data_IF_934068018751
#
_entry.id   IF_934068018751
#
_cell.length_a   1.000
_cell.length_b   1.000
_cell.length_c   1.000
_cell.angle_alpha   90.00
_cell.angle_beta   90.00
_cell.angle_gamma   90.00
#
_symmetry.space_group_name_H-M   'P 1'
#
loop_
_entity.id
_entity.type
_entity.pdbx_description
1 polymer ?
#
# COMPACT_ATOMS: atom_id res chain seq x y z
N UNK A 1 -3.50 -20.66 -38.68
CA UNK A 1 -4.36 -20.82 -37.37
C UNK A 1 -3.60 -20.09 -36.63
N UNK A 2 -3.94 -18.97 -35.91
CA UNK A 2 -3.81 -17.94 -35.52
C UNK A 2 -3.93 -18.32 -34.05
N UNK A 3 -3.09 -19.57 -33.27
CA UNK A 3 -3.32 -19.69 -31.35
C UNK A 3 -3.73 -18.45 -31.17
N UNK A 4 -4.69 -18.26 -30.37
CA UNK A 4 -5.17 -17.10 -29.92
C UNK A 4 -4.31 -17.06 -28.29
N UNK A 5 -3.25 -15.90 -28.69
CA UNK A 5 -1.94 -15.38 -27.20
C UNK A 5 -2.83 -15.91 -26.20
N UNK A 6 -2.43 -16.66 -25.31
CA UNK A 6 -2.68 -16.74 -23.85
C UNK A 6 -2.31 -15.74 -23.72
N UNK A 7 -2.50 -14.41 -22.57
CA UNK A 7 -1.89 -13.31 -22.18
C UNK A 7 -2.62 -13.18 -20.22
N UNK A 8 -2.26 -14.42 -19.51
CA UNK A 8 -2.17 -14.37 -17.83
C UNK A 8 -1.56 -14.50 -17.68
N UNK A 9 -0.81 -13.49 -17.68
CA UNK A 9 0.95 -13.37 -16.57
C UNK A 9 0.07 -13.76 -15.14
N UNK A 10 0.50 -14.20 -14.02
CA UNK A 10 -0.05 -13.77 -12.83
C UNK A 10 1.60 -13.27 -11.54
N UNK A 11 1.34 -12.48 -11.04
CA UNK A 11 2.96 -12.34 -10.39
C UNK A 11 2.10 -13.07 -8.65
N UNK A 12 3.78 -12.71 -7.69
CA UNK A 12 3.58 -12.68 -6.12
C UNK A 12 3.11 -11.55 -5.88
N UNK A 13 2.20 -11.57 -4.80
CA UNK A 13 1.84 -10.03 -3.95
C UNK A 13 3.03 -9.94 -3.04
N UNK A 14 3.46 -8.87 -2.83
CA UNK A 14 4.57 -8.11 -2.24
C UNK A 14 4.67 -8.96 -0.61
N UNK A 15 3.85 -9.37 0.00
CA UNK A 15 4.18 -10.29 0.95
C UNK A 15 4.49 -11.92 0.49
N UNK A 16 3.93 -12.55 -0.66
CA UNK A 16 4.40 -13.58 -1.48
C UNK A 16 5.94 -13.52 -1.94
N UNK A 17 6.62 -12.30 -2.14
CA UNK A 17 7.42 -12.23 -2.83
C UNK A 17 8.39 -12.09 -1.19
N UNK A 18 8.37 -11.95 -0.69
CA UNK A 18 8.88 -11.59 0.75
C UNK A 18 8.90 -13.71 1.32
N UNK A 19 7.88 -14.51 1.18
CA UNK A 19 7.38 -15.27 1.70
C UNK A 19 8.84 -16.73 0.52
N UNK A 20 8.92 -15.96 -0.66
CA UNK A 20 9.17 -16.90 -1.90
C UNK A 20 10.83 -16.83 -1.86
N UNK A 21 11.41 -15.40 -1.08
CA UNK A 21 12.63 -15.50 -1.04
C UNK A 21 13.67 -15.68 0.52
N UNK A 22 12.42 -15.90 1.81
CA UNK A 22 12.36 -16.81 3.03
C UNK A 22 12.33 -18.42 2.59
N UNK A 23 11.90 -18.83 1.23
CA UNK A 23 11.18 -20.04 1.33
C UNK A 23 12.76 -20.87 0.11
N UNK A 24 13.50 -19.88 -0.23
CA UNK A 24 14.61 -19.59 -0.84
C UNK A 24 15.34 -19.98 -0.59
N UNK A 25 15.95 -18.92 0.51
CA UNK A 25 16.77 -19.21 1.63
C UNK A 25 17.36 -19.90 2.42
N UNK A 26 15.95 -21.26 2.51
CA UNK A 26 16.50 -22.58 3.05
C UNK A 26 17.02 -23.54 2.21
N UNK A 27 17.78 -24.52 2.95
CA UNK A 27 18.62 -25.61 2.18
C UNK A 27 17.26 -26.58 1.37
N UNK A 28 17.72 -27.23 0.07
CA UNK A 28 17.31 -28.32 -0.13
C UNK A 28 17.13 -29.33 0.46
N UNK A 29 16.43 -30.50 0.24
CA UNK A 29 16.36 -31.86 1.17
C UNK A 29 18.24 -32.19 0.72
N UNK A 30 18.41 -31.74 -0.07
CA UNK A 30 20.28 -32.41 -0.21
C UNK A 30 20.69 -31.65 0.30
N UNK A 31 20.18 -30.44 1.50
CA UNK A 31 20.82 -29.69 2.00
C UNK A 31 22.07 -28.51 1.23
N UNK A 32 21.92 -28.42 0.00
CA UNK A 32 22.25 -27.40 -0.86
C UNK A 32 21.96 -26.20 -1.18
N UNK A 33 21.97 -25.59 -1.13
CA UNK A 33 21.54 -23.55 -1.58
C UNK A 33 20.21 -24.03 -2.85
N UNK A 34 19.19 -23.40 -2.81
CA UNK A 34 17.93 -23.63 -4.24
C UNK A 34 18.27 -22.23 -5.00
N UNK A 35 19.05 -22.59 -5.51
CA UNK A 35 19.33 -21.57 -7.03
C UNK A 35 18.26 -21.43 -7.72
N UNK A 36 18.00 -20.57 -9.27
CA UNK A 36 16.93 -20.22 -9.90
C UNK A 36 16.71 -21.17 -10.85
N UNK A 37 18.60 -22.13 -11.23
CA UNK A 37 18.91 -22.79 -11.62
C UNK A 37 17.61 -24.19 -11.63
N UNK A 38 18.46 -24.66 -10.24
CA UNK A 38 17.73 -25.70 -9.06
C UNK A 38 16.22 -25.66 -8.93
N UNK A 39 15.73 -24.45 -8.61
CA UNK A 39 14.18 -24.39 -8.95
C UNK A 39 13.96 -24.65 -10.12
N UNK A 40 14.50 -24.17 -11.47
CA UNK A 40 13.82 -24.17 -12.36
C UNK A 40 13.89 -25.72 -12.70
N UNK A 41 14.72 -26.79 -12.27
CA UNK A 41 14.65 -28.51 -12.60
C UNK A 41 13.54 -29.15 -11.58
N UNK A 42 13.72 -28.57 -10.96
CA UNK A 42 12.45 -28.64 -9.68
C UNK A 42 11.14 -28.40 -10.06
N UNK A 43 10.44 -27.36 -10.81
CA UNK A 43 9.41 -26.75 -10.55
C UNK A 43 9.41 -27.40 -12.51
N UNK A 44 8.25 -28.45 -12.27
CA UNK A 44 8.26 -28.43 -14.14
C UNK A 44 9.11 -28.03 -15.00
N UNK A 45 10.18 -28.74 -15.81
CA UNK A 45 11.26 -28.33 -16.34
C UNK A 45 11.07 -26.79 -17.04
N UNK A 46 11.59 -25.92 -16.46
CA UNK A 46 11.81 -24.26 -17.41
C UNK A 46 12.29 -23.82 -16.91
N UNK A 47 12.27 -22.47 -18.23
CA UNK A 47 13.33 -21.75 -17.93
C UNK A 47 14.16 -21.11 -16.48
N UNK A 48 15.24 -21.14 -15.80
CA UNK A 48 15.57 -19.94 -15.44
C UNK A 48 15.41 -18.60 -15.05
N UNK A 49 15.16 -17.72 -16.62
CA UNK A 49 14.47 -16.81 -16.84
C UNK A 49 13.18 -16.48 -16.16
N UNK A 50 12.54 -17.73 -16.20
CA UNK A 50 10.82 -17.50 -16.08
C UNK A 50 11.01 -17.70 -14.64
N UNK A 51 11.82 -18.20 -13.58
CA UNK A 51 11.96 -18.20 -12.37
C UNK A 51 12.17 -17.16 -11.62
N UNK A 52 13.24 -16.42 -12.45
CA UNK A 52 13.79 -14.59 -11.98
C UNK A 52 13.05 -13.89 -12.12
N UNK A 53 11.87 -13.64 -13.28
CA UNK A 53 11.19 -13.11 -13.56
C UNK A 53 10.03 -13.06 -12.60
N UNK A 54 9.30 -14.21 -12.11
CA UNK A 54 8.61 -14.53 -10.57
C UNK A 54 8.98 -13.88 -9.70
N UNK A 55 10.35 -14.17 -9.26
CA UNK A 55 11.11 -13.38 -8.29
C UNK A 55 11.36 -11.98 -7.97
N UNK A 56 11.41 -11.65 -9.53
CA UNK A 56 11.58 -9.66 -9.66
C UNK A 56 9.82 -9.51 -9.62
N UNK A 57 9.13 -10.11 -8.74
CA UNK A 57 7.60 -9.75 -9.02
C UNK A 57 6.60 -9.44 -10.65
N UNK A 58 7.30 -9.78 -11.51
CA UNK A 58 6.85 -9.85 -12.52
C UNK A 58 5.77 -11.09 -13.44
N UNK A 59 4.83 -10.77 -14.12
CA UNK A 59 4.09 -11.89 -14.25
C UNK A 59 4.57 -12.96 -15.33
N UNK A 60 4.18 -14.23 -15.27
CA UNK A 60 4.25 -15.66 -15.72
C UNK A 60 3.05 -15.82 -15.54
N UNK A 61 3.21 -17.51 -16.69
CA UNK A 61 1.90 -18.05 -16.77
C UNK A 61 1.85 -18.68 -15.48
N UNK A 62 0.25 -18.79 -15.11
CA UNK A 62 -0.41 -19.00 -13.79
C UNK A 62 0.09 -20.90 -14.09
N UNK A 63 0.36 -21.87 -14.62
CA UNK A 63 1.03 -22.53 -14.04
C UNK A 63 2.09 -23.06 -13.46
N UNK A 64 3.07 -22.12 -14.36
CA UNK A 64 4.79 -21.42 -14.17
C UNK A 64 4.54 -21.37 -12.70
N UNK A 65 3.36 -20.12 -12.34
CA UNK A 65 3.78 -19.76 -11.00
C UNK A 65 3.64 -21.00 -9.93
N UNK A 66 2.79 -21.27 -10.41
CA UNK A 66 2.43 -22.71 -9.48
C UNK A 66 2.99 -23.84 -8.80
N UNK A 67 3.65 -23.62 -10.33
CA UNK A 67 4.63 -25.13 -10.41
C UNK A 67 5.94 -24.60 -9.24
N UNK A 68 6.31 -23.53 -9.75
CA UNK A 68 7.56 -22.52 -8.88
C UNK A 68 7.35 -22.67 -7.18
N UNK A 69 5.86 -21.80 -7.04
CA UNK A 69 5.30 -21.81 -5.21
C UNK A 69 5.54 -23.28 -4.86
N UNK A 70 4.67 -24.00 -5.40
CA UNK A 70 4.81 -25.77 -4.94
C UNK A 70 6.11 -26.54 -5.26
N UNK A 71 6.87 -26.13 -5.52
CA UNK A 71 8.37 -26.33 -5.40
C UNK A 71 9.37 -26.18 -4.32
N UNK A 72 8.80 -25.00 -3.97
CA UNK A 72 9.45 -24.16 -2.75
C UNK A 72 8.48 -25.00 -1.42
N UNK A 73 7.46 -25.88 -1.19
CA UNK A 73 6.75 -26.39 -0.30
C UNK A 73 5.59 -25.28 0.07
N UNK A 74 5.45 -24.30 -0.61
CA UNK A 74 4.29 -23.13 -0.17
C UNK A 74 3.48 -23.75 -1.15
N UNK A 75 2.34 -22.78 -0.31
CA UNK A 75 0.64 -22.97 -1.13
C UNK A 75 0.66 -21.84 -2.08
N UNK A 76 -0.19 -21.71 -3.51
CA UNK A 76 -0.77 -21.02 -4.21
C UNK A 76 -1.13 -19.54 -3.69
N UNK A 77 -2.04 -20.13 -2.41
CA UNK A 77 -2.53 -18.61 -1.53
C UNK A 77 -1.54 -18.17 -1.26
N UNK A 78 0.26 -18.68 -0.40
CA UNK A 78 0.38 -18.20 0.22
C UNK A 78 1.23 -16.88 -0.68
N UNK A 79 1.07 -17.05 -1.85
CA UNK A 79 2.16 -16.47 -2.94
C UNK A 79 1.27 -15.30 -3.87
N UNK A 80 0.15 -16.18 -4.52
CA UNK A 80 -0.35 -14.97 -5.39
C UNK A 80 -1.59 -14.13 -4.50
N UNK A 81 -1.51 -12.46 -5.28
CA UNK A 81 -2.64 -11.84 -5.18
C UNK A 81 -3.95 -12.33 -5.24
N UNK A 82 -5.19 -12.63 -4.64
CA UNK A 82 -5.93 -12.81 -4.69
C UNK A 82 -7.03 -12.11 -5.95
N UNK A 83 -6.46 -10.86 -5.53
CA UNK A 83 -7.02 -9.94 -6.60
C UNK A 83 -6.87 -10.49 -7.99
N UNK A 84 -5.72 -10.72 -8.61
CA UNK A 84 -5.05 -11.51 -9.68
C UNK A 84 -5.74 -12.49 -10.31
N UNK A 85 -5.59 -13.47 -9.26
CA UNK A 85 -6.58 -14.92 -9.21
C UNK A 85 -7.87 -14.69 -9.58
N UNK A 86 -8.57 -13.90 -8.88
CA UNK A 86 -10.39 -13.45 -9.46
C UNK A 86 -10.12 -13.09 -10.61
N UNK A 87 -9.20 -11.75 -11.22
CA UNK A 87 -9.11 -11.55 -12.41
C UNK A 87 -8.81 -12.34 -13.27
N UNK A 88 -7.87 -13.62 -13.23
CA UNK A 88 -7.89 -14.74 -14.27
C UNK A 88 -8.84 -15.79 -14.60
N UNK A 89 -9.88 -15.96 -13.86
CA UNK A 89 -10.48 -16.84 -13.45
C UNK A 89 -12.04 -15.93 -13.70
N UNK A 90 -12.23 -14.49 -13.82
CA UNK A 90 -13.43 -14.01 -14.43
C UNK A 90 -13.17 -13.75 -15.82
N UNK A 91 -11.72 -13.48 -16.31
CA UNK A 91 -11.78 -13.52 -17.77
C UNK A 91 -11.60 -15.55 -18.52
N UNK A 92 -11.48 -16.58 -17.67
CA UNK A 92 -11.52 -17.20 -18.28
C UNK A 92 -13.17 -17.86 -18.70
N UNK A 93 -13.72 -17.72 -17.28
CA UNK A 93 -15.18 -17.48 -17.40
C UNK A 93 -15.77 -16.54 -18.64
N UNK A 94 -15.08 -15.62 -19.12
CA UNK A 94 -16.01 -14.37 -20.10
C UNK A 94 -15.37 -15.25 -21.42
N UNK A 95 -14.19 -15.89 -21.08
CA UNK A 95 -13.51 -16.52 -22.99
C UNK A 95 -14.49 -17.90 -22.78
N UNK A 96 -14.97 -18.78 -22.12
CA UNK A 96 -15.48 -19.73 -21.64
C UNK A 96 -16.80 -19.76 -22.42
N UNK A 97 -17.40 -18.56 -21.73
CA UNK A 97 -19.12 -17.90 -22.20
C UNK A 97 -19.35 -17.13 -23.87
N UNK A 98 -18.03 -17.11 -24.65
CA UNK A 98 -17.73 -16.46 -25.38
C UNK A 98 -19.32 -16.61 -26.22
N UNK A 99 -20.07 -16.01 -26.35
CA UNK A 99 -21.41 -16.64 -27.68
C UNK A 99 -21.17 -16.19 -28.95
N UNK A 100 -20.20 -15.72 -29.22
CA UNK A 100 -20.19 -14.27 -30.80
C UNK A 100 -19.85 -13.64 -30.75
N UNK A 101 -20.29 -12.37 -29.41
CA UNK A 101 -19.59 -11.32 -29.25
C UNK A 101 -18.36 -10.60 -28.94
N UNK A 102 -17.13 -10.80 -29.85
CA UNK A 102 -16.12 -11.52 -29.27
C UNK A 102 -15.70 -9.70 -28.75
N UNK A 103 -16.46 -8.68 -28.89
CA UNK A 103 -16.16 -7.57 -29.36
C UNK A 103 -16.32 -6.76 -27.95
N UNK A 104 -17.51 -7.16 -26.99
CA UNK A 104 -17.95 -7.37 -25.83
C UNK A 104 -16.98 -7.37 -24.39
N UNK A 105 -16.73 -9.26 -24.91
CA UNK A 105 -16.21 -10.02 -24.54
C UNK A 105 -14.42 -9.08 -24.27
N UNK A 106 -14.33 -8.55 -24.95
CA UNK A 106 -12.66 -8.00 -25.21
C UNK A 106 -12.88 -6.61 -24.49
N UNK A 107 -13.88 -5.87 -24.69
CA UNK A 107 -13.71 -4.63 -23.65
C UNK A 107 -13.96 -4.89 -22.50
N UNK A 108 -14.85 -6.07 -21.73
CA UNK A 108 -14.26 -6.65 -20.33
C UNK A 108 -13.47 -6.79 -19.69
N UNK A 109 -12.23 -7.49 -20.55
CA UNK A 109 -11.47 -8.08 -20.20
C UNK A 109 -10.11 -7.06 -20.10
N UNK A 110 -10.44 -6.08 -20.98
CA UNK A 110 -9.57 -4.54 -20.73
C UNK A 110 -9.93 -3.83 -19.83
N UNK A 111 -11.01 -3.90 -19.25
CA UNK A 111 -11.68 -3.00 -18.05
C UNK A 111 -10.82 -3.83 -17.17
N UNK A 112 -11.00 -5.41 -16.83
CA UNK A 112 -10.52 -5.77 -15.52
C UNK A 112 -8.85 -5.47 -15.30
N UNK A 113 -8.60 -6.04 -16.61
CA UNK A 113 -6.96 -5.94 -16.45
C UNK A 113 -6.76 -4.23 -16.14
N UNK A 114 -7.29 -3.36 -17.00
CA UNK A 114 -6.65 -2.05 -16.06
C UNK A 114 -7.22 -1.79 -15.01
N UNK A 115 -8.26 -2.07 -14.37
CA UNK A 115 -8.69 -1.91 -12.63
C UNK A 115 -7.57 -2.75 -11.89
N UNK A 116 -7.24 -3.62 -12.43
CA UNK A 116 -6.23 -4.64 -11.40
C UNK A 116 -4.74 -3.51 -11.53
N UNK A 117 -4.45 -3.25 -12.70
CA UNK A 117 -2.82 -2.63 -12.93
C UNK A 117 -2.91 -1.40 -11.91
N UNK A 118 -4.31 -0.60 -12.01
CA UNK A 118 -4.59 0.55 -11.27
C UNK A 118 -4.54 0.07 -9.33
N UNK A 119 -5.24 -0.69 -9.30
CA UNK A 119 -5.29 -1.47 -7.42
C UNK A 119 -3.39 -1.48 -6.98
N UNK A 120 -3.48 -2.37 -8.26
CA UNK A 120 -1.35 -2.47 -7.98
C UNK A 120 -0.60 -1.43 -7.74
N UNK A 121 -0.57 -0.02 -8.78
CA UNK A 121 -0.07 0.82 -8.61
C UNK A 121 -0.98 1.57 -7.11
N UNK A 122 -1.88 1.57 -6.83
CA UNK A 122 -2.02 2.29 -5.57
C UNK A 122 -2.35 1.83 -4.60
N UNK A 123 -1.75 0.18 -4.37
CA UNK A 123 -0.95 -0.49 -3.10
C UNK A 123 0.54 -0.46 -3.17
N UNK A 124 1.44 -0.41 -3.65
CA UNK A 124 2.51 -0.01 -4.21
C UNK A 124 2.89 1.76 -3.77
N UNK A 125 2.15 2.28 -3.89
CA UNK A 125 1.98 3.86 -3.53
C UNK A 125 1.61 3.90 -1.88
N UNK A 126 1.23 3.06 -1.11
CA UNK A 126 0.43 2.67 -0.07
C UNK A 126 1.38 2.34 0.64
N UNK A 127 2.24 1.48 0.00
CA UNK A 127 3.01 1.12 0.76
C UNK A 127 4.19 1.77 0.96
N UNK A 128 4.86 2.47 -0.19
CA UNK A 128 5.76 3.70 -0.11
C UNK A 128 4.89 4.71 0.71
N UNK A 129 4.23 5.10 1.05
CA UNK A 129 3.41 6.36 1.76
C UNK A 129 3.88 5.65 3.36
N UNK A 130 3.49 4.30 3.28
CA UNK A 130 3.19 3.90 4.99
C UNK A 130 5.27 4.02 5.46
N UNK A 131 5.96 3.34 4.62
CA UNK A 131 7.49 3.19 4.66
C UNK A 131 7.92 4.51 5.23
N UNK A 132 7.01 5.57 4.31
CA UNK A 132 7.94 7.03 4.96
C UNK A 132 7.40 7.63 5.84
N UNK A 133 5.95 6.87 6.08
CA UNK A 133 5.62 7.70 7.85
C UNK A 133 6.09 7.07 8.74
N UNK A 134 6.33 5.47 8.90
CA UNK A 134 6.98 4.67 9.95
C UNK A 134 8.35 5.14 10.02
N UNK A 135 9.47 5.70 9.27
CA UNK A 135 10.53 6.19 9.00
C UNK A 135 10.42 7.80 9.64
N UNK A 136 9.81 8.83 9.26
CA UNK A 136 9.67 9.98 9.09
C UNK A 136 8.77 10.31 10.94
N UNK A 137 7.88 9.82 11.17
CA UNK A 137 6.55 10.18 11.85
C UNK A 137 6.99 11.25 12.99
N UNK A 138 8.05 10.64 13.89
CA UNK A 138 8.46 11.71 14.95
C UNK A 138 8.54 12.97 14.45
N UNK A 139 9.84 13.18 13.64
CA UNK A 139 10.30 14.39 12.83
C UNK A 139 8.98 15.20 12.19
N UNK A 140 8.10 14.40 11.33
CA UNK A 140 6.90 15.01 10.74
C UNK A 140 5.91 15.53 11.82
N UNK A 141 6.07 14.90 13.00
CA UNK A 141 4.75 15.48 14.03
C UNK A 141 5.09 16.60 14.80
N UNK A 142 6.40 16.74 15.21
CA UNK A 142 7.45 17.57 16.24
C UNK A 142 7.32 18.88 15.12
N UNK A 143 7.53 18.84 14.22
CA UNK A 143 7.69 20.06 12.74
C UNK A 143 6.20 20.49 12.39
N UNK A 144 5.30 19.57 12.31
CA UNK A 144 3.87 20.04 12.50
C UNK A 144 3.85 20.82 13.47
N UNK A 145 3.46 20.02 14.95
CA UNK A 145 3.29 20.84 15.92
C UNK A 145 4.02 21.84 15.82
N UNK A 146 5.08 22.13 15.89
CA UNK A 146 5.87 23.98 16.15
C UNK A 146 4.96 24.69 14.99
N UNK A 147 4.66 24.82 13.46
CA UNK A 147 4.48 25.28 12.58
C UNK A 147 3.05 25.98 13.20
N UNK A 148 2.40 24.73 13.12
CA UNK A 148 0.66 25.46 13.86
C UNK A 148 0.87 25.71 15.20
N UNK A 149 2.00 25.51 16.53
CA UNK A 149 1.66 26.39 17.18
C UNK A 149 1.95 27.84 17.03
N UNK A 150 3.55 28.00 16.26
CA UNK A 150 4.09 29.32 15.52
C UNK A 150 3.15 29.93 14.87
N UNK A 151 2.18 29.12 14.14
CA UNK A 151 1.24 30.31 13.58
C UNK A 151 0.15 30.90 14.14
N UNK A 152 -0.47 30.05 15.02
CA UNK A 152 -1.50 30.64 16.05
C UNK A 152 -0.45 31.29 17.39
N UNK A 153 0.53 31.33 17.92
CA UNK A 153 1.03 32.49 19.05
C UNK A 153 2.03 33.83 18.20
N UNK A 154 2.53 33.64 17.44
CA UNK A 154 2.68 34.42 16.43
C UNK A 154 2.09 35.68 15.76
N UNK A 155 0.66 35.18 15.82
CA UNK A 155 -0.65 35.90 15.25
C UNK A 155 -1.26 36.98 16.67
N UNK A 156 -0.42 36.87 17.70
CA UNK A 156 -0.91 37.35 18.91
C UNK A 156 0.20 38.09 19.80
N UNK A 157 -0.09 39.27 19.44
CA UNK A 157 0.88 40.63 19.72
C UNK A 157 1.29 40.96 21.53
N UNK A 158 0.45 40.29 21.87
CA UNK A 158 0.78 40.09 23.72
C UNK A 158 1.77 38.74 24.34
N UNK A 159 2.46 38.00 23.00
CA UNK A 159 2.93 36.45 23.08
C UNK A 159 4.22 36.45 22.74
N UNK A 160 5.67 37.59 23.22
CA UNK A 160 6.78 38.00 22.33
C UNK A 160 7.56 36.89 22.90
N UNK A 161 7.49 36.21 24.61
CA UNK A 161 8.69 35.43 25.03
C UNK A 161 8.34 34.46 25.60
N UNK A 162 6.85 33.14 24.85
CA UNK A 162 6.62 32.29 25.81
C UNK A 162 7.30 31.00 25.48
N UNK A 163 8.05 30.43 26.09
CA UNK A 163 8.73 28.70 26.06
C UNK A 163 7.89 27.66 25.74
N UNK A 164 7.14 27.68 24.35
CA UNK A 164 6.71 26.63 24.22
C UNK A 164 7.01 25.06 23.44
N UNK A 165 8.10 25.43 24.40
CA UNK A 165 8.96 23.35 24.29
C UNK A 165 8.51 22.41 24.74
N UNK A 166 7.97 22.85 25.70
CA UNK A 166 6.62 21.63 25.99
C UNK A 166 5.69 21.77 25.80
N UNK A 167 5.01 22.65 24.71
CA UNK A 167 3.76 22.43 24.51
C UNK A 167 3.97 21.63 22.86
N UNK A 168 5.30 21.96 22.69
CA UNK A 168 5.71 21.06 21.57
C UNK A 168 5.99 19.58 21.04
N UNK A 169 6.45 19.19 22.56
CA UNK A 169 6.66 17.54 22.81
C UNK A 169 5.22 17.25 23.46
N UNK A 170 4.61 18.21 24.15
CA UNK A 170 2.99 17.05 24.45
C UNK A 170 2.03 17.36 23.16
N UNK A 171 1.97 18.19 22.03
CA UNK A 171 0.71 18.21 20.79
C UNK A 171 1.86 17.58 20.13
N UNK A 172 3.55 17.34 19.38
CA UNK A 172 3.64 16.50 18.80
C UNK A 172 2.80 14.95 18.92
N UNK A 173 2.82 14.39 20.21
CA UNK A 173 3.15 13.08 20.83
C UNK A 173 1.27 12.70 20.19
N UNK A 174 0.13 14.15 20.50
CA UNK A 174 -1.06 13.83 19.95
C UNK A 174 -1.08 13.60 18.42
N UNK A 175 -0.41 14.58 17.64
CA UNK A 175 -0.27 14.03 16.38
C UNK A 175 0.51 12.82 15.32
N UNK A 176 1.29 12.21 16.20
CA UNK A 176 1.87 11.28 16.55
C UNK A 176 0.70 9.71 16.05
N UNK A 177 -0.35 10.16 17.16
CA UNK A 177 -1.87 9.17 17.03
C UNK A 177 -2.67 9.49 15.25
N UNK A 178 -2.55 10.53 15.22
CA UNK A 178 -3.04 10.97 13.93
C UNK A 178 -2.13 9.78 13.05
N UNK A 179 -1.34 10.64 12.80
CA UNK A 179 -0.39 9.86 11.86
C UNK A 179 -0.31 8.00 11.91
N UNK A 180 -0.35 7.64 13.17
CA UNK A 180 -0.74 5.93 13.32
C UNK A 180 -1.92 5.68 12.80
N UNK A 181 -2.94 6.37 13.30
CA UNK A 181 -4.20 5.99 12.71
C UNK A 181 -4.15 5.91 10.69
N UNK A 182 -3.58 7.02 10.36
CA UNK A 182 -3.23 7.45 8.84
C UNK A 182 -2.81 6.15 8.36
N UNK A 183 -1.28 5.89 8.95
CA UNK A 183 -0.54 4.52 8.84
C UNK A 183 -1.31 2.95 8.77
N UNK A 184 -2.01 3.28 10.13
CA UNK A 184 -3.31 1.68 9.68
C UNK A 184 -4.55 2.01 8.95
N UNK A 185 -5.08 3.10 8.29
CA UNK A 185 -5.83 3.36 6.97
C UNK A 185 -5.48 2.81 6.26
N UNK A 186 -4.01 3.10 5.60
CA UNK A 186 -3.23 2.35 4.53
C UNK A 186 -2.99 1.20 4.59
N UNK A 187 -2.87 0.53 5.67
CA UNK A 187 -2.25 -1.11 5.97
C UNK A 187 -3.43 -1.62 5.50
N UNK A 188 -4.50 -1.16 6.33
CA UNK A 188 -5.88 -1.98 5.67
C UNK A 188 -6.82 -1.55 4.72
N UNK A 189 -6.36 -0.64 3.72
CA UNK A 189 -7.21 -0.10 2.38
C UNK A 189 -8.10 0.61 2.79
N UNK A 190 -8.55 1.20 4.26
CA UNK A 190 -9.86 1.86 4.38
C UNK A 190 -10.14 2.72 5.44
N UNK A 191 -10.91 3.83 4.99
CA UNK A 191 -10.76 5.14 6.06
C UNK A 191 -11.88 5.00 7.04
N UNK A 192 -12.50 3.73 7.24
CA UNK A 192 -13.34 3.29 8.19
C UNK A 192 -12.90 3.60 9.62
N UNK A 193 -12.10 2.97 9.59
CA UNK A 193 -10.56 3.38 11.02
C UNK A 193 -10.78 4.65 11.47
N UNK A 194 -10.71 5.65 10.57
CA UNK A 194 -11.26 7.31 10.94
C UNK A 194 -12.08 7.26 11.73
N UNK A 195 -13.38 6.85 11.14
CA UNK A 195 -14.64 6.62 11.57
C UNK A 195 -15.21 6.02 13.26
N UNK A 196 -14.34 4.94 12.55
CA UNK A 196 -15.00 4.23 14.17
C UNK A 196 -13.76 4.93 15.49
N UNK A 197 -12.47 5.39 15.03
CA UNK A 197 -11.67 6.07 15.96
C UNK A 197 -12.22 7.77 16.55
N UNK A 198 -13.04 8.05 15.64
CA UNK A 198 -13.64 9.13 15.70
C UNK A 198 -15.16 9.13 16.89
N UNK A 199 -15.56 8.16 16.27
CA UNK A 199 -17.10 7.66 17.17
C UNK A 199 -16.66 6.71 18.87
N UNK A 200 -15.67 6.18 18.91
CA UNK A 200 -14.87 5.55 20.31
C UNK A 200 -13.83 6.99 20.62
N UNK A 201 -13.74 8.21 20.65
CA UNK A 201 -13.14 9.13 20.59
C UNK A 201 -11.47 8.84 21.13
N UNK A 202 -11.07 7.56 20.16
CA UNK A 202 -9.29 7.21 20.52
C UNK A 202 -9.06 8.20 20.24
N UNK A 203 -9.49 9.27 19.59
CA UNK A 203 -8.16 10.49 18.76
C UNK A 203 -8.12 11.86 19.85
N UNK A 204 -7.21 11.85 20.16
CA UNK A 204 -6.79 12.70 21.23
C UNK A 204 -7.27 14.28 20.98
N UNK A 205 -8.05 14.95 22.08
CA UNK A 205 -8.35 16.12 21.10
C UNK A 205 -8.34 17.32 22.49
N UNK A 206 -7.31 17.61 22.71
CA UNK A 206 -6.60 18.18 24.28
C UNK A 206 -6.86 19.85 24.20
N UNK A 207 -6.64 19.97 22.99
CA UNK A 207 -6.25 21.58 22.45
C UNK A 207 -7.19 22.22 21.53
N UNK A 208 -7.13 23.32 20.68
CA UNK A 208 -7.77 23.78 20.18
C UNK A 208 -8.03 22.94 18.67
N UNK A 209 -9.37 22.72 17.76
CA UNK A 209 -8.95 22.12 16.97
C UNK A 209 -8.36 22.81 16.07
N UNK A 210 -8.17 23.73 15.80
CA UNK A 210 -7.98 24.49 14.51
C UNK A 210 -6.30 23.83 14.83
N UNK A 211 -5.57 23.69 15.94
CA UNK A 211 -4.11 23.38 15.56
C UNK A 211 -3.87 22.13 14.91
N UNK A 212 -4.78 21.31 15.67
CA UNK A 212 -4.71 19.43 14.72
C UNK A 212 -4.82 20.01 13.65
N UNK A 213 -5.41 20.52 12.62
CA UNK A 213 -6.27 21.17 11.27
C UNK A 213 -5.03 21.74 10.49
N UNK A 214 -4.33 22.91 11.39
CA UNK A 214 -3.08 23.37 10.67
C UNK A 214 -1.91 22.53 10.93
N UNK A 215 -1.53 21.76 11.67
CA UNK A 215 -0.66 20.78 11.90
C UNK A 215 -0.68 19.42 10.44
N UNK A 216 -1.80 18.87 10.59
CA UNK A 216 -1.96 17.93 9.37
C UNK A 216 -2.44 18.93 8.00
N UNK A 217 -2.60 20.07 7.82
CA UNK A 217 -2.62 20.52 6.41
C UNK A 217 -0.79 21.06 6.01
N UNK A 218 -0.15 21.48 7.71
CA UNK A 218 1.36 21.60 6.93
C UNK A 218 1.83 20.20 6.86
N UNK A 219 1.80 19.38 7.09
CA UNK A 219 1.80 17.81 6.73
C UNK A 219 1.75 17.46 5.12
N UNK A 220 0.13 17.49 5.06
CA UNK A 220 -0.69 17.62 3.54
C UNK A 220 0.23 18.96 2.18
N UNK A 221 0.58 19.88 2.57
CA UNK A 221 0.86 20.60 2.50
C UNK A 221 2.62 20.85 1.93
N UNK A 222 3.06 20.86 2.83
CA UNK A 222 4.78 21.11 2.78
C UNK A 222 5.41 19.70 2.87
N UNK A 223 5.20 18.31 3.24
CA UNK A 223 5.72 17.08 3.45
C UNK A 223 5.26 16.16 2.45
N UNK A 224 4.09 16.03 2.16
CA UNK A 224 3.74 15.05 1.18
C UNK A 224 3.68 15.90 -0.03
N UNK A 225 3.00 16.86 -0.45
CA UNK A 225 3.18 17.37 -1.82
C UNK A 225 4.83 17.33 -2.35
N UNK A 226 5.50 17.78 -1.61
CA UNK A 226 6.99 18.31 -1.97
C UNK A 226 7.56 16.78 -2.15
N UNK A 227 7.05 15.55 -1.14
CA UNK A 227 7.83 14.31 -1.33
C UNK A 227 7.44 12.89 -2.08
N UNK A 228 6.40 13.03 -2.74
CA UNK A 228 5.07 12.40 -3.70
C UNK A 228 4.69 13.24 -4.90
N UNK A 229 4.88 12.28 -5.80
CA UNK A 229 3.46 12.72 -7.04
C UNK A 229 1.87 12.20 -6.53
N UNK A 230 1.55 13.69 -7.33
CA UNK A 230 -0.15 13.73 -6.55
C UNK A 230 -1.15 11.93 -6.97
N UNK A 231 -0.21 11.35 -7.93
CA UNK A 231 -0.78 9.87 -8.31
C UNK A 231 -0.55 8.67 -6.80
N UNK A 232 0.91 9.26 -6.47
CA UNK A 232 1.36 8.20 -5.43
C UNK A 232 0.71 9.10 -3.50
N UNK A 233 0.96 10.17 -3.41
CA UNK A 233 -0.02 10.79 -2.70
C UNK A 233 -1.02 10.60 -2.06
N UNK A 234 -1.72 10.32 -3.54
CA UNK A 234 -3.74 10.02 -3.67
C UNK A 234 -4.37 9.47 -2.08
N UNK A 235 -3.73 8.11 -1.49
CA UNK A 235 -4.30 7.68 -0.39
C UNK A 235 -4.31 8.14 0.66
N UNK A 236 -2.71 9.11 1.30
CA UNK A 236 -2.28 9.41 2.09
C UNK A 236 -2.84 10.77 2.24
N UNK A 237 -3.38 11.68 0.89
CA UNK A 237 -3.94 12.72 0.80
C UNK A 237 -5.22 12.50 1.45
N UNK A 238 -5.87 11.88 0.58
CA UNK A 238 -7.25 11.48 1.15
C UNK A 238 -7.23 11.22 2.60
N UNK A 239 -6.64 10.34 3.38
CA UNK A 239 -6.65 9.95 5.00
C UNK A 239 -6.59 11.48 5.77
N UNK A 240 -5.77 12.43 5.14
CA UNK A 240 -5.25 13.39 5.53
C UNK A 240 -6.78 14.79 5.56
N UNK A 241 -7.10 14.80 4.03
CA UNK A 241 -8.06 15.52 3.97
C UNK A 241 -9.54 15.21 4.76
N UNK A 242 -10.10 14.03 4.92
CA UNK A 242 -10.94 13.12 5.74
C UNK A 242 -10.65 13.66 7.49
N UNK A 243 -9.49 13.27 7.73
CA UNK A 243 -9.16 13.73 9.58
C UNK A 243 -9.32 15.70 9.77
N UNK A 244 -8.88 16.71 8.23
CA UNK A 244 -8.65 17.58 8.36
C UNK A 244 -10.39 18.51 8.81
N UNK A 245 -11.14 17.25 7.70
CA UNK A 245 -12.86 17.72 7.42
C UNK A 245 -13.44 17.37 9.06
N UNK A 246 -12.98 16.49 9.62
CA UNK A 246 -14.09 15.61 10.03
C UNK A 246 -13.45 16.47 12.19
N UNK A 247 -12.04 16.47 12.14
CA UNK A 247 -11.83 17.21 13.54
C UNK A 247 -12.40 18.64 13.58
N UNK A 248 -13.16 19.56 13.15
CA UNK A 248 -13.81 20.18 13.71
C UNK A 248 -15.47 19.97 13.50
N UNK A 249 -15.49 18.92 12.80
CA UNK A 249 -16.94 18.70 13.47
C UNK A 249 -17.30 17.68 14.43
N UNK A 250 -16.41 17.51 15.13
CA UNK A 250 -16.51 17.17 17.05
C UNK A 250 -17.00 17.74 17.80
N UNK A 251 -17.72 18.85 17.46
CA UNK A 251 -18.16 19.80 18.23
C UNK A 251 -20.00 19.94 18.13
#
# INVERSE_FOLDING_TARGET
>A
MNKKRKPRGVSASPEGLKRLENAKAKRDDEGKRLTYERLAEKADPMSDRTVKRFFSGKPVARDSAIAIITALGLRPEDVLSPEESLVSESIEQIQAKDTGDSERAGKLIKGLETALSEFKKSEEASLQAMEWLKANRKALSQEAAEAALRKHYDQNPNNVDTDYSGDIEVFSQEIREYLQLIYDCLDLGSLELIDIAIQEYLIPVNRDLQLYVDALDFIKTQKVSIRFSPEEAKELTLCLDDLINIIPRRL
#
